data_IF_602536442040
#
_entry.id   IF_602536442040
#
_cell.length_a   1.000
_cell.length_b   1.000
_cell.length_c   1.000
_cell.angle_alpha   90.00
_cell.angle_beta   90.00
_cell.angle_gamma   90.00
#
_symmetry.space_group_name_H-M   'P 1'
#
loop_
_entity.id
_entity.type
_entity.pdbx_description
1 polymer ?
#
# COMPACT_ATOMS: atom_id res chain seq x y z
N UNK A 1 11.01 11.29 -18.38
CA UNK A 1 10.99 9.86 -18.09
C UNK A 1 10.08 9.36 -18.92
N UNK A 2 8.45 9.38 -19.56
CA UNK A 2 7.57 8.85 -19.88
C UNK A 2 7.86 8.87 -21.10
N UNK A 3 8.11 10.18 -22.05
CA UNK A 3 8.29 9.76 -23.46
C UNK A 3 9.55 8.89 -23.54
N UNK A 4 11.08 8.76 -23.14
CA UNK A 4 11.51 8.21 -22.74
C UNK A 4 11.37 6.67 -22.88
N UNK A 5 10.14 6.28 -21.95
CA UNK A 5 10.09 4.59 -21.34
C UNK A 5 9.31 4.82 -22.42
N UNK A 6 8.02 4.97 -23.70
CA UNK A 6 7.61 4.97 -24.11
C UNK A 6 7.89 4.27 -25.55
N UNK A 7 9.15 4.98 -25.65
CA UNK A 7 10.02 5.45 -26.45
C UNK A 7 10.94 3.97 -27.24
N UNK A 8 11.58 3.78 -26.00
CA UNK A 8 12.15 2.79 -25.65
C UNK A 8 11.80 1.32 -25.45
N UNK A 9 10.43 0.92 -25.59
CA UNK A 9 9.71 0.01 -25.13
C UNK A 9 8.36 0.03 -25.85
N UNK A 10 8.12 0.49 -26.83
CA UNK A 10 7.07 0.74 -27.60
C UNK A 10 6.29 -0.39 -28.02
N UNK A 11 7.45 -1.50 -28.36
CA UNK A 11 6.65 -2.61 -29.11
C UNK A 11 6.16 -3.95 -28.10
N UNK A 12 6.04 -3.26 -26.96
CA UNK A 12 6.03 -4.33 -25.83
C UNK A 12 4.32 -4.24 -25.45
N UNK A 13 3.78 -4.94 -24.47
CA UNK A 13 2.66 -4.78 -24.19
C UNK A 13 2.48 -3.61 -23.10
N UNK A 14 1.34 -3.05 -23.27
CA UNK A 14 0.78 -1.60 -22.45
C UNK A 14 1.28 -1.62 -20.79
N UNK A 15 0.84 -2.94 -20.50
CA UNK A 15 1.23 -3.51 -18.97
C UNK A 15 2.64 -3.48 -18.40
N UNK A 16 3.58 -3.78 -19.61
CA UNK A 16 5.04 -3.99 -19.31
C UNK A 16 5.63 -2.38 -19.26
N UNK A 17 4.72 -1.58 -20.37
CA UNK A 17 5.63 -0.26 -20.32
C UNK A 17 5.20 0.75 -19.00
N UNK A 18 4.02 0.18 -18.46
CA UNK A 18 3.53 1.21 -17.26
C UNK A 18 4.21 0.70 -15.93
N UNK A 19 4.55 -0.57 -15.93
CA UNK A 19 5.63 -1.30 -14.86
C UNK A 19 6.87 -0.43 -15.19
N UNK A 20 7.76 -0.50 -15.84
CA UNK A 20 8.65 -0.45 -16.24
C UNK A 20 9.07 1.17 -16.01
N UNK A 21 7.70 2.13 -16.46
CA UNK A 21 7.94 3.57 -16.08
C UNK A 21 7.32 3.53 -14.69
N UNK A 22 6.72 3.04 -13.93
CA UNK A 22 6.37 2.89 -12.51
C UNK A 22 8.01 2.22 -11.81
N UNK A 23 8.24 1.93 -11.73
CA UNK A 23 10.03 1.60 -11.58
C UNK A 23 10.97 2.27 -12.18
N UNK A 24 11.23 3.00 -13.10
CA UNK A 24 12.01 4.21 -13.18
C UNK A 24 11.64 5.40 -12.04
N UNK A 25 10.67 5.41 -12.17
CA UNK A 25 10.00 6.84 -11.37
C UNK A 25 10.37 6.52 -10.19
N UNK A 26 10.15 5.12 -9.29
CA UNK A 26 10.64 4.38 -8.01
C UNK A 26 12.35 4.69 -7.82
N UNK A 27 13.21 3.99 -8.70
CA UNK A 27 14.43 4.63 -8.89
C UNK A 27 14.68 6.20 -9.06
N UNK A 28 14.23 7.09 -9.27
CA UNK A 28 14.25 8.40 -9.15
C UNK A 28 14.20 8.63 -7.84
N UNK A 29 12.72 8.26 -7.56
CA UNK A 29 12.95 8.81 -5.99
C UNK A 29 13.87 8.22 -5.09
N UNK A 30 13.97 7.02 -5.01
CA UNK A 30 15.35 6.03 -4.23
C UNK A 30 16.82 6.74 -4.89
N UNK A 31 16.51 7.61 -5.29
CA UNK A 31 18.14 8.07 -5.50
C UNK A 31 18.21 9.73 -4.66
N UNK A 32 16.94 9.99 -4.19
CA UNK A 32 17.29 11.04 -3.21
C UNK A 32 16.75 10.95 -1.64
N UNK A 33 15.86 10.11 -1.68
CA UNK A 33 15.46 9.50 -0.39
C UNK A 33 16.60 8.00 0.89
N UNK A 34 16.99 8.09 1.30
CA UNK A 34 16.98 7.17 2.18
C UNK A 34 16.57 5.95 2.28
N UNK A 35 15.52 6.36 2.40
CA UNK A 35 14.34 4.87 2.70
C UNK A 35 13.99 4.25 2.00
N UNK A 36 12.73 3.93 1.99
CA UNK A 36 11.98 3.01 0.86
C UNK A 36 10.97 3.30 -0.15
N UNK A 37 10.33 3.15 -1.44
CA UNK A 37 9.62 3.38 -2.05
C UNK A 37 8.34 2.20 -2.06
N UNK A 38 7.27 2.79 -2.40
CA UNK A 38 5.87 1.68 -2.65
C UNK A 38 5.42 1.68 -3.69
N UNK A 39 5.52 0.92 -4.72
CA UNK A 39 5.32 0.48 -6.12
C UNK A 39 4.12 0.02 -5.80
N UNK A 40 2.96 0.57 -6.58
CA UNK A 40 1.52 -0.53 -6.84
C UNK A 40 1.34 -1.32 -7.49
N UNK A 41 0.93 -2.76 -7.53
CA UNK A 41 0.72 -3.14 -8.62
C UNK A 41 -0.73 -2.94 -9.22
N UNK A 42 -0.88 -2.83 -10.34
CA UNK A 42 -2.34 -2.67 -11.34
C UNK A 42 -3.62 -3.10 -10.23
N UNK A 43 -4.42 -2.35 -10.26
CA UNK A 43 -5.65 -2.06 -9.03
C UNK A 43 -6.49 -3.17 -9.78
N UNK A 44 -6.54 -3.63 -11.14
CA UNK A 44 -7.49 -4.42 -11.74
C UNK A 44 -7.03 -6.15 -11.02
N UNK A 45 -6.02 -5.82 -10.52
CA UNK A 45 -5.34 -7.49 -10.33
C UNK A 45 -5.68 -7.70 -8.75
N UNK A 46 -6.67 -6.64 -7.82
CA UNK A 46 -7.03 -6.61 -6.29
C UNK A 46 -8.07 -7.49 -6.18
N UNK A 47 -8.20 -8.65 -7.03
CA UNK A 47 -9.16 -9.72 -6.55
C UNK A 47 -8.50 -11.21 -7.08
N UNK A 48 -7.36 -11.18 -7.79
CA UNK A 48 -6.32 -12.27 -8.06
C UNK A 48 -5.46 -12.08 -7.36
N UNK A 49 -5.11 -13.23 -6.47
CA UNK A 49 -4.04 -13.56 -5.99
C UNK A 49 -2.89 -13.57 -6.70
N UNK A 50 -3.24 -14.89 -6.95
CA UNK A 50 -2.23 -15.03 -8.62
C UNK A 50 -1.41 -14.25 -9.42
N UNK A 51 -2.49 -13.30 -9.90
CA UNK A 51 -2.14 -12.14 -10.71
C UNK A 51 -1.53 -11.33 -10.33
N UNK A 52 -1.64 -11.02 -8.63
CA UNK A 52 -1.34 -10.10 -8.02
C UNK A 52 0.32 -10.59 -7.69
N UNK A 53 0.53 -11.65 -7.28
CA UNK A 53 1.88 -12.36 -7.34
C UNK A 53 2.81 -12.05 -8.23
N UNK A 54 2.66 -12.75 -8.84
CA UNK A 54 3.62 -12.45 -10.42
C UNK A 54 3.68 -11.05 -10.80
N UNK A 55 2.92 -10.32 -10.72
CA UNK A 55 2.82 -8.89 -11.17
C UNK A 55 3.73 -7.97 -10.15
N UNK A 56 3.87 -8.43 -8.63
CA UNK A 56 4.59 -8.04 -7.49
C UNK A 56 6.39 -8.61 -7.84
N UNK A 57 6.21 -10.08 -8.22
CA UNK A 57 7.72 -10.73 -8.66
C UNK A 57 8.64 -10.03 -9.57
N UNK A 58 7.43 -9.75 -10.57
CA UNK A 58 7.83 -8.94 -11.84
C UNK A 58 8.51 -7.74 -11.79
N UNK A 59 8.32 -6.72 -10.38
CA UNK A 59 8.17 -5.57 -10.77
C UNK A 59 9.93 -5.48 -9.59
N UNK A 60 10.13 -6.41 -8.68
CA UNK A 60 10.58 -6.81 -8.12
C UNK A 60 11.94 -6.75 -8.97
N UNK A 61 11.98 -7.76 -9.80
CA UNK A 61 13.14 -7.59 -10.94
C UNK A 61 13.39 -6.91 -11.49
N UNK A 62 12.60 -6.20 -12.01
CA UNK A 62 12.42 -5.05 -12.99
C UNK A 62 13.53 -3.86 -12.22
N UNK A 63 13.28 -3.87 -10.20
CA UNK A 63 14.19 -2.55 -9.47
C UNK A 63 15.51 -3.40 -9.58
N UNK A 64 15.83 -4.65 -9.22
CA UNK A 64 16.84 -5.57 -9.27
C UNK A 64 17.71 -5.00 -10.54
N UNK A 65 17.36 -4.99 -11.71
CA UNK A 65 17.44 -5.35 -12.79
C UNK A 65 18.25 -3.88 -12.92
N UNK A 66 17.97 -2.82 -12.38
CA UNK A 66 18.62 -1.56 -11.83
C UNK A 66 19.52 -1.40 -11.13
N UNK A 67 19.45 -2.07 -10.51
CA UNK A 67 20.97 -2.22 -9.05
C UNK A 67 20.17 -1.49 -7.32
N UNK A 68 18.82 -1.89 -7.92
CA UNK A 68 17.92 -1.63 -6.19
C UNK A 68 18.22 -2.91 -5.29
N UNK A 69 18.19 -2.37 -4.33
CA UNK A 69 18.21 -3.80 -3.60
C UNK A 69 16.38 -3.81 -2.77
N UNK A 70 16.29 -5.36 -3.22
CA UNK A 70 14.68 -5.58 -2.33
C UNK A 70 14.66 -5.00 -1.14
N UNK A 71 15.35 -4.79 -0.16
CA UNK A 71 14.63 -4.20 1.07
C UNK A 71 14.37 -2.40 0.47
N UNK A 72 14.85 -2.27 -0.32
CA UNK A 72 14.94 -0.74 -0.25
C UNK A 72 12.96 -0.32 -1.33
N UNK A 73 12.36 -1.61 -1.47
CA UNK A 73 10.78 -1.59 -2.49
C UNK A 73 9.92 -2.37 -1.29
N UNK A 74 8.88 -1.56 -1.55
CA UNK A 74 7.35 -1.97 -1.01
C UNK A 74 6.43 -2.35 -2.20
N UNK A 75 6.19 -3.50 -2.35
CA UNK A 75 4.94 -3.62 -3.41
C UNK A 75 4.06 -3.16 -2.75
N UNK A 76 2.99 -2.41 -3.08
CA UNK A 76 1.83 -1.66 -2.66
C UNK A 76 0.65 -2.50 -3.16
N UNK A 77 -0.20 -3.29 -2.47
CA UNK A 77 -1.40 -3.82 -2.49
C UNK A 77 -2.71 -3.27 -1.80
N UNK A 78 -3.69 -3.51 -2.86
CA UNK A 78 -4.84 -3.19 -2.20
C UNK A 78 -5.32 -4.39 -1.09
N UNK A 79 -6.05 -3.61 0.19
CA UNK A 79 -6.26 -4.95 1.29
C UNK A 79 -7.43 -5.68 1.18
N UNK A 80 -7.55 -5.96 -0.22
CA UNK A 80 -8.62 -6.71 -0.38
C UNK A 80 -8.15 -8.30 0.45
N UNK A 81 -9.04 -9.16 0.86
CA UNK A 81 -9.03 -10.91 0.87
C UNK A 81 -8.06 -11.58 -0.10
N UNK A 82 -7.98 -11.08 -1.30
CA UNK A 82 -6.98 -11.86 -2.11
C UNK A 82 -5.75 -11.10 -2.17
N UNK A 83 -6.05 -9.76 -2.04
CA UNK A 83 -4.76 -8.87 -1.96
C UNK A 83 -3.83 -9.33 -0.73
N UNK A 84 -4.67 -9.47 0.63
CA UNK A 84 -3.91 -9.96 1.64
C UNK A 84 -3.05 -11.68 1.81
N UNK A 85 -4.10 -12.10 1.10
CA UNK A 85 -3.20 -13.68 1.04
C UNK A 85 -1.81 -13.25 -0.22
N UNK A 86 -2.27 -12.40 -1.37
CA UNK A 86 -1.04 -11.83 -2.05
C UNK A 86 0.15 -11.87 -1.71
N UNK A 87 0.10 -10.73 -0.49
CA UNK A 87 1.29 -10.06 0.47
C UNK A 87 1.79 -11.13 1.49
N UNK A 88 0.61 -11.80 1.96
CA UNK A 88 1.33 -13.02 2.51
C UNK A 88 2.21 -14.28 2.04
N UNK A 89 2.07 -14.67 0.48
CA UNK A 89 3.04 -15.42 -0.24
C UNK A 89 4.22 -14.69 -0.45
N UNK A 90 4.21 -12.93 -0.60
CA UNK A 90 5.38 -12.37 -0.96
C UNK A 90 6.10 -12.26 0.32
N UNK A 91 5.62 -11.53 1.28
CA UNK A 91 6.39 -12.00 3.00
C UNK A 91 7.02 -12.96 2.57
N UNK A 92 6.63 -14.11 2.85
CA UNK A 92 7.45 -15.47 3.31
C UNK A 92 8.33 -15.86 2.02
N UNK A 93 8.46 -14.75 1.18
CA UNK A 93 9.61 -15.21 -0.51
C UNK A 93 10.70 -13.63 0.09
N UNK A 94 10.36 -12.75 1.38
CA UNK A 94 11.56 -11.46 1.81
C UNK A 94 10.89 -10.88 0.76
N UNK A 95 10.08 -10.63 0.23
CA UNK A 95 9.16 -9.57 -0.85
C UNK A 95 8.10 -8.60 0.26
N UNK A 96 9.02 -7.91 0.91
CA UNK A 96 7.98 -6.13 1.79
C UNK A 96 6.56 -6.00 0.86
N UNK A 97 6.05 -5.65 1.71
CA UNK A 97 4.38 -5.39 1.20
C UNK A 97 3.80 -4.19 1.89
N UNK A 98 3.01 -3.10 1.03
CA UNK A 98 2.10 -2.11 1.90
C UNK A 98 0.67 -2.02 1.42
N UNK A 99 -0.29 -2.36 2.37
CA UNK A 99 -1.27 -2.82 2.16
C UNK A 99 -2.07 -1.87 2.24
N UNK A 100 -2.70 -0.97 0.96
CA UNK A 100 -3.68 0.11 1.13
C UNK A 100 -5.14 -0.28 0.66
N UNK A 101 -5.72 0.83 0.98
CA UNK A 101 -7.58 0.54 1.27
C UNK A 101 -7.72 -0.02 1.95
N UNK A 102 -7.26 0.35 3.52
CA UNK A 102 -7.38 -0.06 4.70
C UNK A 102 -8.25 0.76 4.92
N UNK A 103 -9.79 0.58 5.50
CA UNK A 103 -10.77 1.48 5.86
C UNK A 103 -11.17 0.65 7.46
N UNK A 104 -11.09 -0.33 7.41
CA UNK A 104 -11.44 -1.71 8.67
C UNK A 104 -10.75 -2.37 9.83
N UNK A 105 -10.79 -2.03 10.93
CA UNK A 105 -10.07 -2.81 12.12
C UNK A 105 -10.04 -4.47 11.32
N UNK A 106 -10.90 -5.13 10.53
CA UNK A 106 -10.80 -6.60 10.34
C UNK A 106 -9.65 -6.37 9.31
N UNK A 107 -9.25 -5.69 8.46
CA UNK A 107 -8.94 -6.16 7.74
C UNK A 107 -7.27 -5.44 8.03
N UNK A 108 -7.28 -4.28 9.19
CA UNK A 108 -5.34 -4.15 9.61
C UNK A 108 -5.21 -5.47 10.54
N UNK A 109 -6.17 -6.21 11.15
CA UNK A 109 -6.15 -7.98 11.79
C UNK A 109 -5.51 -8.83 10.77
N UNK A 110 -5.97 -9.29 9.85
CA UNK A 110 -5.91 -9.81 8.43
C UNK A 110 -4.33 -9.30 7.85
N UNK A 111 -3.88 -8.08 7.82
CA UNK A 111 -2.93 -8.06 7.78
C UNK A 111 -1.55 -8.07 8.96
N UNK A 112 -1.82 -7.91 10.09
CA UNK A 112 -1.35 -8.42 10.85
C UNK A 112 -0.97 -9.88 10.91
N UNK A 113 -1.86 -10.82 10.84
CA UNK A 113 -1.78 -12.14 10.61
C UNK A 113 -0.99 -12.25 9.58
N UNK A 114 -1.08 -11.54 8.66
CA UNK A 114 -0.27 -11.89 7.39
C UNK A 114 1.12 -11.52 7.37
N UNK A 115 1.57 -10.92 8.32
CA UNK A 115 2.92 -10.31 8.60
C UNK A 115 3.46 -9.06 7.60
N UNK A 116 2.44 -8.72 6.93
CA UNK A 116 2.39 -7.41 6.09
C UNK A 116 3.94 -6.57 6.82
N UNK A 117 4.61 -6.03 5.91
CA UNK A 117 5.67 -5.01 6.20
C UNK A 117 4.85 -3.85 6.69
N UNK A 118 3.81 -2.92 5.88
CA UNK A 118 3.89 -1.79 6.02
C UNK A 118 2.04 -1.64 6.49
N UNK A 119 0.94 -1.13 6.41
CA UNK A 119 -0.41 -0.73 6.39
C UNK A 119 -0.17 0.51 5.75
N UNK A 120 -1.24 1.18 5.13
CA UNK A 120 -1.75 2.48 4.89
C UNK A 120 -3.48 2.63 4.98
N UNK A 121 -3.64 3.01 6.50
CA UNK A 121 -5.10 3.27 6.66
C UNK A 121 -5.70 4.15 6.04
N UNK A 122 -6.41 4.58 5.46
CA UNK A 122 -7.23 5.92 4.60
C UNK A 122 -7.90 6.98 5.63
N UNK A 123 -7.26 7.31 6.67
CA UNK A 123 -7.71 8.33 7.79
C UNK A 123 -8.59 9.08 7.02
N UNK A 124 -8.45 10.14 5.89
CA UNK A 124 -9.52 11.19 5.93
C UNK A 124 -10.95 10.18 4.41
N UNK A 125 -10.42 9.19 4.17
CA UNK A 125 -11.85 8.55 4.10
C UNK A 125 -12.78 7.98 4.48
N UNK A 126 -12.02 7.48 6.03
CA UNK A 126 -12.74 7.18 7.26
C UNK A 126 -13.74 8.25 7.72
N UNK A 127 -13.27 9.62 7.76
CA UNK A 127 -13.47 10.75 8.68
C UNK A 127 -15.08 11.28 7.41
N UNK A 128 -14.38 10.80 6.20
CA UNK A 128 -15.65 11.31 4.81
C UNK A 128 -17.11 10.75 4.96
N UNK A 129 -16.64 9.07 5.30
CA UNK A 129 -17.70 8.85 5.49
C UNK A 129 -18.34 8.30 6.78
N UNK A 130 -17.88 8.73 7.82
CA UNK A 130 -18.54 9.05 8.97
C UNK A 130 -19.71 10.43 8.96
N UNK A 131 -18.52 11.48 8.69
CA UNK A 131 -19.37 12.41 8.63
C UNK A 131 -20.12 12.68 7.61
N UNK A 132 -20.28 11.93 6.03
CA UNK A 132 -21.76 11.60 4.93
C UNK A 132 -22.68 10.88 5.76
N UNK A 133 -22.44 10.13 7.12
CA UNK A 133 -23.70 8.32 7.26
C UNK A 133 -24.23 9.99 8.76
N UNK A 134 -23.24 10.86 9.35
CA UNK A 134 -24.16 11.95 9.96
C UNK A 134 -24.91 13.00 9.75
N UNK A 135 -24.71 12.98 8.54
CA UNK A 135 -25.30 14.12 7.43
C UNK A 135 -25.53 15.76 8.40
N UNK A 136 -26.62 15.74 8.59
CA UNK A 136 -26.98 17.32 9.28
C UNK A 136 -26.32 17.27 10.96
N UNK A 137 -26.81 16.09 11.79
CA UNK A 137 -26.01 16.24 12.71
C UNK A 137 -25.00 15.93 12.84
N UNK A 138 -23.96 15.99 11.73
CA UNK A 138 -21.87 16.15 12.43
C UNK A 138 -22.04 17.43 12.52
N UNK A 139 -20.97 17.29 13.91
CA UNK A 139 -20.43 18.37 14.15
C UNK A 139 -18.75 18.50 14.37
N UNK A 140 -18.10 19.62 13.34
CA UNK A 140 -16.85 19.58 12.99
C UNK A 140 -16.01 19.58 13.98
N UNK A 141 -16.31 20.57 14.88
CA UNK A 141 -15.82 20.41 15.96
C UNK A 141 -15.88 19.76 16.87
N UNK A 142 -16.37 18.74 17.17
CA UNK A 142 -16.75 18.01 18.10
C UNK A 142 -16.18 16.85 17.53
N UNK A 143 -16.02 16.76 16.54
CA UNK A 143 -15.09 15.36 15.18
C UNK A 143 -13.75 15.72 15.29
N UNK A 144 -13.26 16.96 15.54
CA UNK A 144 -11.72 17.39 15.27
C UNK A 144 -10.15 16.85 16.23
N UNK A 145 -9.23 16.93 15.94
CA UNK A 145 -8.24 16.08 16.59
C UNK A 145 -8.15 14.35 16.82
N UNK A 146 -8.18 14.39 18.55
CA UNK A 146 -8.03 13.16 19.11
C UNK A 146 -9.67 12.48 18.66
N UNK A 147 -10.68 12.88 18.54
CA UNK A 147 -11.83 12.58 17.98
C UNK A 147 -12.37 12.26 16.41
N UNK A 148 -11.34 12.46 15.74
CA UNK A 148 -11.49 12.38 14.54
C UNK A 148 -12.20 10.78 14.22
N UNK A 149 -13.04 9.88 13.88
CA UNK A 149 -12.68 8.88 13.49
C UNK A 149 -11.31 8.27 12.45
N UNK A 150 -11.36 8.75 11.86
CA UNK A 150 -10.07 7.76 11.08
C UNK A 150 -8.38 7.96 12.09
N UNK A 151 -8.52 8.75 13.08
CA UNK A 151 -7.47 9.24 14.25
C UNK A 151 -7.77 8.03 14.90
N UNK A 152 -9.22 7.80 15.23
CA UNK A 152 -9.53 6.92 16.40
C UNK A 152 -9.53 5.24 15.76
N UNK A 153 -9.54 5.12 14.44
CA UNK A 153 -9.12 4.16 13.56
C UNK A 153 -7.96 3.63 13.59
N UNK A 154 -7.21 4.42 13.22
CA UNK A 154 -5.24 4.42 13.36
C UNK A 154 -5.16 4.10 14.59
N UNK A 155 -5.45 4.91 15.89
CA UNK A 155 -5.07 4.57 17.58
C UNK A 155 -5.35 3.14 17.85
N UNK A 156 -6.44 2.88 17.20
CA UNK A 156 -6.78 1.11 17.55
C UNK A 156 -6.45 0.01 16.80
N UNK A 157 -5.75 0.21 15.50
CA UNK A 157 -5.00 -0.69 14.70
C UNK A 157 -3.67 -0.68 15.30
N UNK A 158 -3.45 0.53 15.48
CA UNK A 158 -1.53 0.30 16.40
C UNK A 158 -1.75 -0.11 17.95
N UNK A 159 -2.88 0.17 18.50
CA UNK A 159 -2.88 -0.19 19.99
C UNK A 159 -3.29 -1.39 19.46
N UNK A 160 -3.61 -2.16 19.06
CA UNK A 160 -3.81 -3.95 18.67
C UNK A 160 -2.24 -4.53 18.68
N UNK A 161 -1.57 -3.88 17.46
CA UNK A 161 -0.56 -4.38 16.97
C UNK A 161 0.43 -4.26 18.28
N UNK A 162 0.73 -3.11 18.93
CA UNK A 162 1.64 -3.08 20.55
C UNK A 162 1.11 -4.08 21.03
N UNK A 163 -0.39 -4.45 21.36
CA UNK A 163 -1.18 -5.17 22.86
C UNK A 163 -0.27 -6.64 21.86
N UNK A 164 -0.37 -7.27 20.60
CA UNK A 164 -0.55 -8.64 20.11
C UNK A 164 1.24 -8.85 19.91
N UNK A 165 2.11 -7.98 19.87
CA UNK A 165 3.53 -7.85 19.27
C UNK A 165 3.62 -8.00 18.05
N UNK A 166 2.72 -7.31 17.14
CA UNK A 166 2.75 -7.40 15.75
C UNK A 166 3.27 -6.81 15.13
N UNK A 167 4.55 -6.49 14.25
CA UNK A 167 5.83 -6.09 13.96
C UNK A 167 4.94 -5.11 12.74
N UNK A 168 3.96 -5.56 11.98
CA UNK A 168 3.90 -4.57 10.94
C UNK A 168 3.87 -2.83 11.44
N UNK A 169 4.42 -2.08 10.37
CA UNK A 169 4.34 -0.57 10.84
C UNK A 169 2.65 0.00 10.36
N UNK A 170 2.65 1.00 10.72
CA UNK A 170 1.49 1.71 10.63
C UNK A 170 1.39 3.29 9.89
N UNK A 171 1.27 3.32 8.87
CA UNK A 171 1.76 4.57 8.53
C UNK A 171 -0.08 5.21 7.74
N UNK A 172 -0.43 6.11 8.55
CA UNK A 172 -1.67 7.19 7.83
C UNK A 172 -1.66 7.55 6.48
N UNK A 173 -2.45 7.37 6.09
CA UNK A 173 -2.06 7.80 4.54
C UNK A 173 -3.61 8.82 4.12
N UNK A 174 -3.70 9.54 3.42
CA UNK A 174 -5.01 10.06 2.89
C UNK A 174 -5.38 11.56 3.51
N UNK A 175 -4.79 11.58 4.34
CA UNK A 175 -4.87 13.20 4.89
C UNK A 175 -5.63 14.10 4.11
N UNK A 176 -6.72 15.33 4.70
CA UNK A 176 -7.08 16.34 4.52
C UNK A 176 -6.55 17.48 4.59
#
# INVERSE_FOLDING_TARGET
LLQSTVAQWKDRPMDEIIDRLLVRFGCEILSIIPGRVSTEVDARLSFDTSATVSRAERIIELYQAQGIHIDRVLIKIAATWEGIEAARKLESKGIHTNLTLLFSFCQAVACGQARVQLISPFVGRIYDWYKKQAGANWNEAAMAGANDPGVQSVRRIFNHYKRFGIATEVMGASFR
#
